data_IF_337955470294
#
_entry.id   IF_337955470294
#
_cell.length_a   1.000
_cell.length_b   1.000
_cell.length_c   1.000
_cell.angle_alpha   90.00
_cell.angle_beta   90.00
_cell.angle_gamma   90.00
#
_symmetry.space_group_name_H-M   'P 1'
#
loop_
_entity.id
_entity.type
_entity.pdbx_description
1 polymer ?
#
# COMPACT_ATOMS: atom_id res chain seq x y z
N UNK A 1 4.27 -1.79 -0.21
CA UNK A 1 4.41 -0.47 -0.55
C UNK A 1 5.39 0.00 1.20
N UNK A 2 6.37 0.55 0.69
CA UNK A 2 7.31 1.35 2.17
C UNK A 2 6.57 2.47 2.46
N UNK A 3 6.18 2.61 3.96
CA UNK A 3 5.25 3.83 4.13
C UNK A 3 6.05 4.26 5.57
N UNK A 4 6.39 5.68 6.13
CA UNK A 4 6.92 6.18 6.62
C UNK A 4 5.65 6.79 7.81
N UNK A 5 6.16 5.99 9.21
CA UNK A 5 5.55 5.89 10.61
C UNK A 5 6.39 6.76 11.35
N UNK A 6 6.58 7.96 11.41
CA UNK A 6 8.11 8.67 12.37
C UNK A 6 9.32 8.66 11.88
N UNK A 7 10.18 7.73 12.60
CA UNK A 7 11.50 7.95 12.50
C UNK A 7 11.44 6.16 11.67
N UNK A 8 10.32 5.29 11.90
CA UNK A 8 10.27 4.22 11.39
C UNK A 8 9.50 4.03 10.19
N UNK A 9 10.47 2.72 9.25
CA UNK A 9 10.13 2.22 8.06
C UNK A 9 9.22 1.42 8.13
N UNK A 10 7.89 1.37 7.85
CA UNK A 10 6.98 -0.19 8.00
C UNK A 10 6.46 -0.61 6.56
N UNK A 11 6.21 -1.84 6.30
CA UNK A 11 6.23 -2.28 5.20
C UNK A 11 4.90 -2.70 5.13
N UNK A 12 3.66 -2.43 4.10
CA UNK A 12 1.99 -2.59 3.57
C UNK A 12 2.41 -3.78 2.52
N UNK A 13 1.91 -4.68 3.07
CA UNK A 13 1.72 -5.73 1.69
C UNK A 13 0.24 -5.58 1.12
N UNK A 14 0.17 -5.41 0.06
CA UNK A 14 -1.05 -4.83 -0.67
C UNK A 14 -1.07 -6.39 -2.10
N UNK A 15 -2.20 -6.79 -1.84
CA UNK A 15 -2.20 -8.16 -2.80
C UNK A 15 -2.91 -7.98 -4.50
N UNK A 16 -2.70 -8.42 -5.40
CA UNK A 16 -3.30 -8.10 -6.90
C UNK A 16 -4.54 -7.17 -6.70
N UNK A 17 -5.84 -8.46 -5.84
CA UNK A 17 -7.20 -8.07 -5.85
C UNK A 17 -7.31 -6.56 -5.15
N UNK A 18 -6.49 -6.29 -4.10
CA UNK A 18 -6.15 -5.12 -3.35
C UNK A 18 -5.90 -3.38 -4.35
N UNK A 19 -4.87 -4.35 -4.71
CA UNK A 19 -3.99 -3.16 -5.83
C UNK A 19 -5.03 -2.94 -7.19
N UNK A 20 -5.34 -3.88 -7.49
CA UNK A 20 -6.26 -3.66 -8.53
C UNK A 20 -7.80 -2.83 -8.42
N UNK A 21 -8.07 -3.03 -7.05
CA UNK A 21 -9.46 -2.14 -6.71
C UNK A 21 -8.81 -0.53 -6.85
N UNK A 22 -7.69 -0.37 -6.71
CA UNK A 22 -7.35 0.95 -6.02
C UNK A 22 -6.90 1.35 -7.65
N UNK A 23 -5.99 0.43 -8.32
CA UNK A 23 -5.00 1.42 -9.62
C UNK A 23 -6.11 0.52 -11.05
N UNK A 24 -7.35 0.16 -11.51
CA UNK A 24 -7.77 -0.31 -12.11
C UNK A 24 -7.02 -1.20 -13.22
N UNK A 25 -5.73 -1.84 -12.52
CA UNK A 25 -4.77 -2.30 -13.47
C UNK A 25 -4.43 -3.90 -12.60
N UNK A 26 -4.24 -4.79 -13.27
CA UNK A 26 -3.92 -5.94 -12.73
C UNK A 26 -2.58 -6.02 -12.83
N UNK A 27 -1.96 -7.55 -11.86
CA UNK A 27 -0.41 -7.68 -11.47
C UNK A 27 -0.15 -7.96 -12.82
N UNK A 28 -0.79 -8.83 -13.50
CA UNK A 28 -0.86 -9.85 -14.52
C UNK A 28 -0.52 -8.87 -16.19
N UNK A 29 -1.78 -7.88 -15.72
CA UNK A 29 -1.50 -6.57 -16.88
C UNK A 29 -0.09 -6.06 -17.60
N UNK A 30 0.29 -6.33 -16.33
CA UNK A 30 1.79 -5.31 -15.71
C UNK A 30 2.94 -5.82 -15.83
N UNK A 31 3.02 -7.25 -15.62
CA UNK A 31 4.09 -8.90 -15.67
C UNK A 31 4.87 -8.87 -16.95
N UNK A 32 4.53 -7.29 -18.19
CA UNK A 32 5.57 -7.43 -18.78
C UNK A 32 6.97 -6.15 -18.56
N UNK A 33 7.26 -6.37 -17.46
CA UNK A 33 8.33 -4.97 -16.99
C UNK A 33 9.79 -5.21 -18.17
N UNK A 34 9.96 -5.95 -18.94
CA UNK A 34 10.99 -6.31 -20.23
C UNK A 34 10.39 -5.89 -21.42
N UNK A 35 9.74 -4.65 -21.96
CA UNK A 35 10.10 -4.04 -23.13
C UNK A 35 11.45 -4.16 -23.84
N UNK A 36 11.95 -5.18 -24.55
CA UNK A 36 12.83 -5.15 -25.04
C UNK A 36 13.83 -4.17 -25.22
N UNK A 37 15.07 -4.46 -24.81
CA UNK A 37 16.41 -3.93 -24.48
C UNK A 37 16.51 -3.73 -23.57
N UNK A 38 18.02 -3.72 -22.79
CA UNK A 38 18.80 -2.87 -21.85
C UNK A 38 18.69 -1.73 -21.92
N UNK A 39 17.88 -1.41 -20.66
CA UNK A 39 17.29 -0.09 -20.80
C UNK A 39 18.32 0.39 -19.33
N UNK A 40 19.35 1.03 -20.07
CA UNK A 40 20.30 1.89 -18.69
C UNK A 40 19.52 2.41 -17.37
N UNK A 41 20.20 2.19 -15.65
CA UNK A 41 19.77 2.63 -14.86
C UNK A 41 18.95 4.18 -14.59
N UNK A 42 19.41 4.71 -15.35
CA UNK A 42 18.90 6.34 -15.31
C UNK A 42 17.59 6.33 -15.87
N UNK A 43 17.18 5.44 -16.78
CA UNK A 43 15.77 5.44 -17.49
C UNK A 43 14.84 4.93 -17.00
N UNK A 44 14.41 3.97 -15.60
CA UNK A 44 13.33 3.57 -15.18
C UNK A 44 12.57 4.17 -15.61
N UNK A 45 11.45 4.79 -16.09
CA UNK A 45 10.58 5.28 -16.13
C UNK A 45 9.20 4.36 -15.09
N UNK A 46 8.84 4.85 -13.70
CA UNK A 46 7.77 3.94 -13.11
C UNK A 46 6.14 4.05 -13.47
N UNK A 47 5.50 3.08 -14.11
CA UNK A 47 4.84 2.59 -14.43
C UNK A 47 3.96 3.69 -13.92
N UNK A 48 2.97 4.21 -15.15
CA UNK A 48 2.03 5.46 -14.90
C UNK A 48 1.09 5.16 -13.59
N UNK A 49 0.42 4.08 -13.29
CA UNK A 49 -0.43 3.73 -12.17
C UNK A 49 -0.01 3.84 -11.15
N UNK A 50 1.55 3.97 -10.88
CA UNK A 50 2.28 3.63 -9.97
C UNK A 50 2.25 4.91 -9.58
N UNK A 51 2.97 6.02 -10.60
CA UNK A 51 2.84 6.96 -10.21
C UNK A 51 2.21 8.16 -9.54
N UNK A 52 0.57 7.76 -10.26
CA UNK A 52 -0.49 7.95 -9.64
C UNK A 52 -0.96 7.50 -8.26
N UNK A 53 0.00 6.93 -7.41
CA UNK A 53 -0.15 6.15 -6.05
C UNK A 53 0.73 6.97 -4.77
N UNK A 54 1.88 6.99 -5.71
CA UNK A 54 3.28 7.66 -4.69
C UNK A 54 3.04 9.16 -4.68
N UNK A 55 3.63 9.25 -3.10
CA UNK A 55 3.04 10.63 -2.87
C UNK A 55 1.56 11.53 -2.22
N UNK A 56 0.32 10.09 -2.91
CA UNK A 56 -0.96 10.50 -1.92
C UNK A 56 -1.20 9.65 -1.43
N UNK A 57 -1.56 10.63 -0.43
CA UNK A 57 -2.54 9.74 1.15
C UNK A 57 -4.05 9.43 1.05
N UNK A 58 -3.87 8.11 1.44
CA UNK A 58 -5.07 6.82 2.13
C UNK A 58 -5.20 6.44 3.32
N UNK A 59 -6.64 6.14 2.94
CA UNK A 59 -6.72 4.71 4.43
C UNK A 59 -6.61 3.46 4.38
N UNK A 60 -5.34 2.59 4.96
CA UNK A 60 -5.29 1.52 4.67
C UNK A 60 -5.73 0.80 5.77
N UNK A 61 -6.80 0.22 5.46
CA UNK A 61 -7.68 -0.88 6.53
C UNK A 61 -6.25 -2.58 6.76
N UNK A 62 -5.87 -2.29 7.59
CA UNK A 62 -4.45 -2.98 7.89
C UNK A 62 -5.26 -4.78 8.41
N UNK A 63 -4.76 -5.67 7.81
CA UNK A 63 -5.27 -7.34 8.90
C UNK A 63 -4.02 -7.42 10.09
N UNK A 64 -4.76 -7.17 11.18
CA UNK A 64 -3.45 -7.55 12.24
C UNK A 64 -3.34 -9.03 12.59
N UNK A 65 -2.45 -9.63 12.72
CA UNK A 65 -2.09 -10.91 13.22
C UNK A 65 -0.91 -11.12 14.88
N UNK A 66 -1.21 -11.89 15.26
CA UNK A 66 -0.20 -11.96 16.67
C UNK A 66 1.11 -11.50 16.35
N UNK A 67 1.90 -12.20 15.34
CA UNK A 67 2.62 -11.93 14.28
C UNK A 67 3.95 -10.55 14.22
N UNK A 68 2.48 -9.83 14.00
CA UNK A 68 2.58 -8.57 13.54
C UNK A 68 3.27 -7.69 15.08
N UNK A 69 3.10 -7.94 16.04
CA UNK A 69 3.67 -7.36 16.91
C UNK A 69 4.98 -7.97 17.76
N UNK A 70 5.59 -8.80 16.85
CA UNK A 70 6.90 -9.16 17.63
C UNK A 70 7.86 -8.48 16.70
N UNK A 71 9.31 -7.99 18.20
CA UNK A 71 9.57 -6.78 17.61
C UNK A 71 10.57 -6.76 16.60
N UNK A 72 10.54 -7.89 15.98
CA UNK A 72 11.20 -7.50 14.30
C UNK A 72 10.79 -7.84 13.15
N UNK A 73 9.50 -7.83 12.62
CA UNK A 73 9.08 -8.25 12.01
C UNK A 73 7.37 -7.23 11.57
N UNK A 74 7.69 -5.88 11.10
CA UNK A 74 6.47 -4.86 10.74
C UNK A 74 6.22 -5.03 9.43
N UNK A 75 5.62 -5.98 9.30
CA UNK A 75 5.01 -5.72 7.77
C UNK A 75 3.90 -6.05 8.43
N UNK A 76 2.38 -5.62 7.28
CA UNK A 76 1.20 -5.75 7.89
C UNK A 76 0.39 -5.98 6.27
N UNK A 77 -0.37 -6.56 6.38
CA UNK A 77 -1.09 -7.17 5.49
C UNK A 77 -2.32 -5.68 5.10
N UNK A 78 -2.07 -5.40 4.47
CA UNK A 78 -3.49 -4.47 3.86
C UNK A 78 -4.77 -5.29 2.72
N UNK A 79 -6.22 -5.37 3.82
CA UNK A 79 -7.25 -5.79 3.84
C UNK A 79 -8.10 -5.15 2.53
N UNK A 80 -7.89 -3.29 2.34
CA UNK A 80 -8.41 -2.40 1.62
C UNK A 80 -7.77 -1.23 1.57
N UNK A 81 -7.97 -0.35 0.42
CA UNK A 81 -7.74 0.78 0.79
C UNK A 81 -8.64 2.20 -0.13
N UNK A 82 -8.70 3.12 0.71
CA UNK A 82 -9.83 3.95 0.04
C UNK A 82 -9.33 4.91 0.12
N UNK A 83 -9.65 5.88 -0.77
CA UNK A 83 -9.40 7.46 -0.97
C UNK A 83 -10.22 8.06 -0.02
N UNK A 84 -9.63 9.04 0.51
CA UNK A 84 -9.87 9.93 2.02
C UNK A 84 -10.70 10.52 2.24
N UNK A 85 -11.43 10.63 0.45
CA UNK A 85 -12.27 11.47 0.20
C UNK A 85 -13.70 10.37 -0.50
N UNK A 86 -13.36 9.32 -0.12
CA UNK A 86 -14.28 8.00 -0.51
C UNK A 86 -15.48 7.82 0.93
N UNK A 87 -16.72 8.15 0.83
CA UNK A 87 -17.67 8.13 1.79
C UNK A 87 -17.17 5.98 2.37
N UNK A 88 -16.60 6.29 3.33
CA UNK A 88 -16.23 4.47 3.74
C UNK A 88 -17.30 3.93 4.20
N UNK A 89 -18.00 3.07 3.51
CA UNK A 89 -18.79 2.67 4.83
C UNK A 89 -18.90 1.72 5.54
N UNK A 90 -19.35 2.16 7.07
CA UNK A 90 -19.78 1.54 7.91
C UNK A 90 -18.60 1.77 9.20
N UNK A 91 -17.30 2.97 8.69
CA UNK A 91 -16.60 3.71 9.69
C UNK A 91 -17.62 4.58 10.62
N UNK A 92 -18.07 3.87 12.03
CA UNK A 92 -18.39 4.60 12.73
C UNK A 92 -17.12 4.18 13.77
N UNK A 93 -16.53 5.19 14.56
CA UNK A 93 -15.18 5.19 15.19
C UNK A 93 -16.02 4.74 16.71
N UNK A 94 -16.46 3.71 16.59
CA UNK A 94 -16.86 2.93 17.48
C UNK A 94 -15.85 3.16 18.64
N UNK A 95 -15.62 3.27 20.25
CA UNK A 95 -15.07 3.29 21.12
C UNK A 95 -14.59 1.95 21.78
N UNK A 96 -14.88 0.57 21.01
CA UNK A 96 -14.79 -0.68 21.43
C UNK A 96 -13.97 -1.50 20.19
N UNK A 97 -12.95 -1.51 20.70
CA UNK A 97 -11.86 -2.13 19.86
C UNK A 97 -12.24 -3.82 20.20
N UNK A 98 -12.61 -4.40 18.86
CA UNK A 98 -13.28 -5.47 18.57
C UNK A 98 -11.86 -5.87 17.84
N UNK A 99 -10.96 -6.67 17.85
CA UNK A 99 -9.36 -6.52 17.94
C UNK A 99 -9.45 -7.49 16.27
N UNK A 100 -9.13 -6.53 15.18
CA UNK A 100 -8.63 -6.49 13.78
C UNK A 100 -8.48 -6.28 12.59
N UNK A 101 -9.29 -4.90 12.73
CA UNK A 101 -9.32 -4.01 11.98
C UNK A 101 -8.84 -2.84 12.07
N UNK A 102 -7.13 -2.51 11.77
CA UNK A 102 -6.60 -1.39 11.86
C UNK A 102 -6.74 0.13 10.81
N UNK A 103 -7.14 0.81 10.84
CA UNK A 103 -7.25 2.25 10.04
C UNK A 103 -6.13 2.65 9.90
N UNK A 104 -5.32 3.15 9.05
CA UNK A 104 -4.30 3.97 9.02
C UNK A 104 -4.33 5.19 7.65
N UNK A 105 -3.99 6.54 8.32
CA UNK A 105 -3.57 7.60 7.12
C UNK A 105 -2.34 7.23 6.59
N UNK A 106 -1.89 7.00 5.66
CA UNK A 106 -0.32 7.13 5.27
C UNK A 106 -0.49 7.49 3.68
N UNK A 107 0.93 8.04 3.41
CA UNK A 107 1.84 8.29 2.11
C UNK A 107 2.43 7.04 1.51
N UNK A 108 1.85 6.52 0.48
CA UNK A 108 3.52 5.51 0.00
C UNK A 108 4.48 6.14 -0.67
N UNK A 109 5.85 5.46 -0.56
CA UNK A 109 6.89 6.44 -1.33
C UNK A 109 7.74 5.41 -1.89
N UNK A 110 8.63 6.04 -3.09
CA UNK A 110 9.69 4.85 -3.48
C UNK A 110 10.85 5.54 -2.97
N UNK A 111 11.44 4.13 -2.25
CA UNK A 111 12.96 4.71 -1.82
C UNK A 111 14.39 5.32 -2.65
N UNK A 112 14.72 6.40 -2.59
CA UNK A 112 15.73 7.07 -3.36
C UNK A 112 16.62 6.23 -2.89
N UNK A 113 16.91 5.49 -3.76
CA UNK A 113 18.50 4.77 -3.68
C UNK A 113 19.72 5.49 -4.80
#
# INVERSE_FOLDING_TARGET
>A
MLVESGEDTDVFVAFDSVMSNLTGVRAAEVANPMGQGEQDPIGYQLPQFLQDIVGNTYIFHLKLTEFNFSGNHKSFTVARIFDPNDRIPGLSFAPHVSQQNLYVYMTPYLPRY
#
